data_IF_120910650504
#
_entry.id   IF_120910650504
#
_cell.length_a   1.000
_cell.length_b   1.000
_cell.length_c   1.000
_cell.angle_alpha   90.00
_cell.angle_beta   90.00
_cell.angle_gamma   90.00
#
_symmetry.space_group_name_H-M   'P 1'
#
loop_
_entity.id
_entity.type
_entity.pdbx_description
1 polymer ?
#
# COMPACT_ATOMS: atom_id res chain seq x y z
N UNK A 1 4.68 -5.45 -13.66
CA UNK A 1 5.30 -5.48 -12.49
C UNK A 1 4.44 -6.07 -11.14
N UNK A 2 5.57 -7.00 -10.32
CA UNK A 2 4.82 -8.31 -9.22
C UNK A 2 3.52 -7.36 -8.55
N UNK A 3 2.82 -8.30 -8.18
CA UNK A 3 1.32 -7.76 -7.68
C UNK A 3 2.13 -7.67 -6.00
N UNK A 4 1.55 -6.62 -5.50
CA UNK A 4 2.62 -6.34 -4.00
C UNK A 4 1.40 -7.12 -3.41
N UNK A 5 1.57 -7.63 -2.09
CA UNK A 5 0.72 -8.35 -1.06
C UNK A 5 -0.01 -7.00 -0.40
N UNK A 6 -1.25 -7.50 -0.19
CA UNK A 6 -2.60 -6.81 0.88
C UNK A 6 -1.59 -6.08 1.77
N UNK A 7 -1.85 -5.09 2.07
CA UNK A 7 -1.10 -4.13 2.99
C UNK A 7 -2.36 -4.43 4.45
N UNK A 8 -3.36 -5.10 4.11
CA UNK A 8 -3.77 -5.68 5.71
C UNK A 8 -3.41 -6.62 6.51
N UNK A 9 -3.15 -6.34 8.13
CA UNK A 9 -2.41 -8.06 8.74
C UNK A 9 -3.10 -8.08 9.59
N UNK A 10 -4.90 -8.57 8.79
CA UNK A 10 -5.77 -9.21 9.15
C UNK A 10 -6.30 -8.84 11.09
N UNK A 11 -6.14 -7.32 11.90
CA UNK A 11 -6.64 -6.92 12.78
C UNK A 11 -7.51 -5.79 12.74
N UNK A 12 -8.10 -5.89 11.95
CA UNK A 12 -8.90 -4.93 11.29
C UNK A 12 -10.18 -4.24 12.36
N UNK A 13 -9.39 -3.27 12.57
CA UNK A 13 -10.25 -2.13 13.86
C UNK A 13 -10.57 -0.62 13.29
N UNK A 14 -11.37 -0.03 12.91
CA UNK A 14 -12.21 1.26 12.34
C UNK A 14 -11.97 2.03 13.70
N UNK A 15 -11.50 2.08 14.55
CA UNK A 15 -11.79 3.06 15.19
C UNK A 15 -10.95 4.28 15.66
N UNK A 16 -10.22 4.73 14.59
CA UNK A 16 -9.49 5.89 14.18
C UNK A 16 -9.91 6.96 13.48
N UNK A 17 -10.80 7.59 13.47
CA UNK A 17 -11.49 8.35 12.91
C UNK A 17 -12.03 7.54 11.49
N UNK A 18 -12.83 6.23 11.66
CA UNK A 18 -12.58 5.93 10.43
C UNK A 18 -11.62 4.50 10.06
N UNK A 19 -10.57 4.91 10.24
CA UNK A 19 -8.99 4.63 10.03
C UNK A 19 -8.94 3.23 10.88
N UNK A 20 -8.23 2.01 10.07
CA UNK A 20 -7.94 0.73 11.13
C UNK A 20 -6.58 1.25 11.92
N UNK A 21 -6.90 0.39 13.03
CA UNK A 21 -5.69 0.95 13.99
C UNK A 21 -4.34 0.69 13.73
N UNK A 22 -4.11 -0.46 12.66
CA UNK A 22 -2.94 -1.08 12.65
C UNK A 22 -2.05 -0.71 11.31
N UNK A 23 -3.20 -0.71 9.89
CA UNK A 23 -2.69 -0.84 9.09
C UNK A 23 -3.12 0.84 7.87
N UNK A 24 -3.85 1.88 9.08
CA UNK A 24 -4.79 3.37 8.56
C UNK A 24 -5.73 2.93 7.13
N UNK A 25 -5.80 1.96 6.72
CA UNK A 25 -6.94 1.58 6.24
C UNK A 25 -8.21 2.10 6.39
N UNK A 26 -9.48 2.71 5.63
CA UNK A 26 -10.80 2.69 6.08
C UNK A 26 -11.43 2.06 5.54
N UNK A 27 -12.80 1.63 5.83
CA UNK A 27 -13.17 0.09 4.88
C UNK A 27 -13.56 0.43 3.68
N UNK A 28 -13.57 1.47 3.17
CA UNK A 28 -14.03 1.65 1.97
C UNK A 28 -12.72 1.51 1.15
N UNK A 29 -11.90 1.72 1.63
CA UNK A 29 -9.93 1.84 1.10
C UNK A 29 -10.15 -0.15 1.04
N UNK A 30 -10.24 -0.82 1.83
CA UNK A 30 -10.31 -2.23 2.00
C UNK A 30 -11.01 -2.85 1.06
N UNK A 31 -12.16 -2.49 0.73
CA UNK A 31 -13.17 -2.97 -0.36
C UNK A 31 -12.64 -2.28 -1.95
N UNK A 32 -12.06 -1.23 -2.01
CA UNK A 32 -11.15 -0.56 -3.01
C UNK A 32 -10.23 -1.53 -3.76
N UNK A 33 -9.24 -1.97 -2.27
CA UNK A 33 -8.62 -2.84 -2.70
C UNK A 33 -8.69 -4.14 -3.13
N UNK A 34 -9.62 -4.76 -3.26
CA UNK A 34 -9.64 -5.59 -3.64
C UNK A 34 -10.30 -5.96 -5.03
N UNK A 35 -10.33 -4.74 -5.50
CA UNK A 35 -11.01 -4.74 -7.04
C UNK A 35 -9.67 -4.39 -7.57
N UNK A 36 -8.79 -3.89 -7.21
CA UNK A 36 -7.63 -3.77 -8.00
C UNK A 36 -6.66 -5.23 -8.23
N UNK A 37 -6.39 -4.91 -9.78
CA UNK A 37 -5.85 -6.28 -10.24
C UNK A 37 -4.78 -6.56 -10.47
N UNK A 38 -4.48 -5.12 -11.03
CA UNK A 38 -2.44 -4.56 -11.75
C UNK A 38 -1.83 -4.61 -10.35
N UNK A 39 -0.63 -4.88 -10.49
CA UNK A 39 0.27 -4.83 -9.21
C UNK A 39 0.54 -3.40 -9.45
N UNK A 40 0.90 -2.45 -10.70
CA UNK A 40 0.68 -0.76 -10.43
C UNK A 40 0.25 -0.37 -9.60
N UNK A 41 -1.76 -0.46 -9.82
CA UNK A 41 -2.47 0.43 -9.03
C UNK A 41 -2.16 -0.72 -7.38
N UNK A 42 -1.80 -1.50 -7.30
CA UNK A 42 -1.63 -1.79 -5.86
C UNK A 42 -0.74 -1.03 -5.30
N UNK A 43 0.30 -1.09 -6.04
CA UNK A 43 1.47 -0.35 -5.72
C UNK A 43 1.38 1.01 -5.31
N UNK A 44 0.52 1.53 -6.05
CA UNK A 44 0.05 2.88 -5.64
C UNK A 44 -0.66 3.32 -4.88
N UNK A 45 -1.21 2.14 -4.74
CA UNK A 45 -2.17 2.01 -3.25
C UNK A 45 -1.69 1.73 -1.39
N UNK A 46 -0.60 1.31 -2.06
CA UNK A 46 0.27 1.03 -0.99
C UNK A 46 1.28 2.81 -0.55
N UNK A 47 1.57 3.25 -1.43
CA UNK A 47 2.22 4.45 -1.45
C UNK A 47 1.05 5.36 -1.22
N UNK A 48 0.28 5.32 -1.58
CA UNK A 48 -1.01 6.32 -0.74
C UNK A 48 -1.11 5.87 0.27
N UNK A 49 -1.63 5.23 0.82
CA UNK A 49 -1.45 4.37 2.18
C UNK A 49 -0.50 5.18 3.22
N UNK A 50 0.81 4.72 2.24
CA UNK A 50 1.66 5.50 3.16
C UNK A 50 2.08 7.11 3.50
N UNK A 51 1.40 7.98 2.28
CA UNK A 51 1.22 9.24 2.74
C UNK A 51 0.09 9.40 3.98
N UNK A 52 -1.18 8.62 3.45
CA UNK A 52 -1.99 9.01 4.50
C UNK A 52 -1.88 8.44 6.29
N UNK A 53 -0.93 7.67 6.27
CA UNK A 53 -0.50 7.08 7.34
C UNK A 53 0.59 8.23 7.95
N UNK A 54 1.19 8.94 7.30
CA UNK A 54 1.91 10.14 7.97
C UNK A 54 0.78 11.43 8.64
N UNK A 55 0.03 11.50 7.72
CA UNK A 55 -1.04 12.26 8.50
C UNK A 55 -1.41 12.18 9.46
N UNK A 56 -1.92 10.84 10.39
CA UNK A 56 -2.45 9.65 11.32
C UNK A 56 -1.76 9.96 12.38
N UNK A 57 -0.46 10.34 12.37
CA UNK A 57 0.66 9.71 13.21
C UNK A 57 1.81 9.02 13.21
N UNK A 58 2.83 8.68 14.22
CA UNK A 58 3.95 8.01 13.88
C UNK A 58 3.72 6.65 14.55
N UNK A 59 2.11 5.86 14.72
CA UNK A 59 1.59 4.84 15.38
C UNK A 59 1.54 4.10 13.89
N UNK A 60 1.89 4.34 13.17
CA UNK A 60 2.27 3.33 11.80
C UNK A 60 3.57 2.68 11.58
N UNK A 61 4.69 3.31 12.23
CA UNK A 61 6.35 2.65 12.08
C UNK A 61 6.34 1.44 12.31
N UNK A 62 5.65 0.67 13.07
CA UNK A 62 5.53 -0.66 13.02
C UNK A 62 4.88 -1.55 11.85
N UNK A 63 3.92 -0.74 11.38
CA UNK A 63 3.56 -1.64 10.37
C UNK A 63 4.31 -1.65 8.92
N UNK A 64 5.04 -0.73 8.87
CA UNK A 64 6.26 -0.95 7.54
C UNK A 64 7.02 -2.06 7.80
N UNK A 65 7.61 -2.20 8.84
CA UNK A 65 8.38 -3.50 9.21
C UNK A 65 7.54 -4.60 8.99
N UNK A 66 6.05 -4.55 9.64
CA UNK A 66 5.22 -6.12 9.12
C UNK A 66 4.95 -6.25 7.86
N UNK A 67 4.67 -5.05 7.27
CA UNK A 67 4.16 -5.34 5.59
C UNK A 67 5.69 -5.99 4.95
N UNK A 68 6.89 -5.33 5.33
CA UNK A 68 8.42 -5.95 4.42
C UNK A 68 8.24 -7.27 4.95
N UNK A 69 8.03 -7.40 6.20
CA UNK A 69 8.16 -9.18 6.52
C UNK A 69 6.98 -9.81 5.52
N UNK A 70 5.92 -9.29 5.57
CA UNK A 70 5.09 -10.18 4.62
C UNK A 70 5.37 -10.42 3.18
N UNK A 71 5.98 -9.04 2.56
CA UNK A 71 6.75 -8.85 1.08
C UNK A 71 7.79 -9.84 1.24
N UNK A 72 8.67 -10.38 2.22
CA UNK A 72 9.70 -11.35 2.09
C UNK A 72 9.01 -12.99 2.39
N UNK A 73 8.48 -13.05 3.12
CA UNK A 73 7.48 -14.20 2.99
C UNK A 73 6.56 -14.91 1.73
N UNK A 74 6.48 -13.73 1.47
CA UNK A 74 5.64 -13.56 0.16
C UNK A 74 6.44 -14.00 -1.26
N UNK A 75 7.64 -13.78 -1.03
CA UNK A 75 8.71 -13.48 -2.10
C UNK A 75 8.06 -12.30 -3.23
N UNK A 76 7.92 -11.16 -2.78
CA UNK A 76 7.40 -10.62 -3.20
C UNK A 76 8.20 -8.94 -3.40
N UNK A 77 8.64 -8.10 -4.29
CA UNK A 77 9.67 -6.96 -3.95
C UNK A 77 8.42 -6.17 -3.11
N UNK A 78 9.36 -5.41 -1.93
CA UNK A 78 8.33 -4.59 -1.51
C UNK A 78 8.55 -3.37 -2.07
N UNK A 79 7.26 -3.06 -1.99
CA UNK A 79 6.82 -1.39 -2.75
C UNK A 79 7.66 -0.07 -1.87
N UNK A 80 7.91 -0.50 -0.83
CA UNK A 80 8.84 0.71 0.71
C UNK A 80 10.08 0.17 0.47
N UNK A 81 10.38 -0.11 -0.33
CA UNK A 81 12.38 -0.63 -0.75
C UNK A 81 12.46 -0.31 -1.87
N UNK A 82 11.60 -0.37 -2.86
CA UNK A 82 11.89 0.18 -4.02
C UNK A 82 12.31 1.42 -4.43
N UNK A 83 13.21 1.39 -4.94
CA UNK A 83 13.66 3.24 -5.40
C UNK A 83 12.58 3.47 -6.11
N UNK A 84 12.27 5.01 -6.08
CA UNK A 84 11.29 5.15 -6.61
C UNK A 84 10.86 5.31 -8.24
N UNK A 85 10.21 4.64 -8.56
CA UNK A 85 9.45 4.46 -9.77
C UNK A 85 9.65 5.63 -10.65
N UNK A 86 10.94 6.44 -10.78
CA UNK A 86 11.35 7.05 -11.97
C UNK A 86 11.27 6.02 -13.23
N UNK A 87 10.78 6.44 -14.41
CA UNK A 87 10.61 6.19 -15.99
C UNK A 87 10.00 5.62 -16.32
N UNK A 88 7.97 6.18 -17.14
CA UNK A 88 7.71 6.27 -17.86
C UNK A 88 7.34 5.31 -18.72
N UNK A 89 6.12 5.88 -19.01
CA UNK A 89 4.34 5.06 -19.83
C UNK A 89 3.54 5.24 -20.66
N UNK A 90 3.93 7.07 -21.35
CA UNK A 90 3.17 7.30 -22.14
C UNK A 90 3.67 9.00 -22.45
N UNK A 91 5.40 8.58 -23.34
CA UNK A 91 4.51 8.74 -24.75
C UNK A 91 3.74 8.57 -25.52
N UNK A 92 3.34 10.10 -25.09
CA UNK A 92 2.23 10.27 -26.06
C UNK A 92 2.26 10.23 -27.20
N UNK A 93 2.08 9.37 -28.20
CA UNK A 93 2.29 9.49 -29.77
C UNK A 93 2.37 10.97 -30.45
N UNK A 94 3.18 10.80 -31.37
CA UNK A 94 2.93 11.17 -32.98
C UNK A 94 2.06 11.42 -33.45
N UNK A 95 1.92 12.83 -33.83
CA UNK A 95 1.29 13.83 -34.34
C UNK A 95 1.76 14.81 -34.61
#
# INVERSE_FOLDING_TARGET
>A
MPKPPSPCIDVCKYKLQGHCIACGMTKKQKSAFKRLSSGAERASFVVALVAQQAGLGRRFEAWRLVYRRKCAKKGKPCVLDAPEAEERGDLMATG
#
